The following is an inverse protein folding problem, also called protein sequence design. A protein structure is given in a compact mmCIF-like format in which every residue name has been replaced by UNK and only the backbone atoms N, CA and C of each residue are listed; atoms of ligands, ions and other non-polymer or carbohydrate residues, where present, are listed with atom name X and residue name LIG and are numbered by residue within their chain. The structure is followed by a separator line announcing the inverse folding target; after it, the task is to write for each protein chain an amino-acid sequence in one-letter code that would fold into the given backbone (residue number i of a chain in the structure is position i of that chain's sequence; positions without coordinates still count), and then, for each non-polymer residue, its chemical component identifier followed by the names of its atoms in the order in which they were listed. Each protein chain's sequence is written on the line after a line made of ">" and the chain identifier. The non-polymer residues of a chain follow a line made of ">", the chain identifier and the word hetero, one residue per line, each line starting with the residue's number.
data_IF_876469032350
#
_entry.id   IF_876469032350
#
_cell.length_a   1.000
_cell.length_b   1.000
_cell.length_c   1.000
_cell.angle_alpha   90.00
_cell.angle_beta   90.00
_cell.angle_gamma   90.00
#
_symmetry.space_group_name_H-M   'P 1'
#
loop_
_entity.id
_entity.type
_entity.pdbx_description
1 polymer ?
#
# COMPACT_ATOMS: atom_id res chain seq x y z
N UNK A 1 -4.58 -12.79 26.56
CA UNK A 1 -4.73 -12.74 25.93
C UNK A 1 -4.76 -12.80 25.44
N UNK A 2 -4.96 -12.66 25.47
CA UNK A 2 -5.67 -13.12 24.17
C UNK A 2 -5.62 -11.84 23.42
N UNK A 3 -5.83 -11.84 23.18
CA UNK A 3 -6.39 -11.32 22.78
C UNK A 3 -6.19 -11.05 22.09
N UNK A 4 -6.53 -10.76 21.86
CA UNK A 4 -6.74 -10.38 21.39
C UNK A 4 -6.77 -9.87 21.23
N UNK A 5 -6.72 -9.46 21.00
CA UNK A 5 -7.04 -9.08 20.35
C UNK A 5 -7.47 -8.60 19.75
N UNK A 6 -7.29 -8.74 19.66
CA UNK A 6 -7.21 -7.90 18.65
C UNK A 6 -7.89 -7.69 17.99
N UNK A 7 -8.17 -7.85 17.83
CA UNK A 7 -8.98 -7.26 17.37
C UNK A 7 -10.03 -7.67 17.49
N UNK A 8 -10.22 -8.18 18.01
CA UNK A 8 -10.75 -8.66 18.31
C UNK A 8 -11.27 -9.20 19.11
N UNK A 9 -11.79 -9.37 19.62
CA UNK A 9 -11.99 -9.49 19.83
C UNK A 9 -12.77 -9.85 20.45
N UNK A 10 -13.52 -9.79 21.13
CA UNK A 10 -13.48 -9.71 21.49
C UNK A 10 -14.20 -9.96 22.14
N UNK A 11 -14.30 -10.10 22.58
CA UNK A 11 -15.16 -10.41 22.92
C UNK A 11 -15.54 -10.01 22.53
N UNK A 12 -16.06 -10.05 22.35
CA UNK A 12 -16.38 -10.32 22.61
C UNK A 12 -16.93 -9.69 21.96
N UNK A 13 -17.16 -9.17 21.94
CA UNK A 13 -17.30 -9.25 21.37
C UNK A 13 -17.10 -8.06 20.60
N UNK A 14 -16.76 -8.28 20.79
CA UNK A 14 -16.18 -7.48 20.14
C UNK A 14 -16.26 -6.83 19.72
N UNK A 15 -15.73 -7.19 19.64
CA UNK A 15 -15.24 -6.94 18.77
C UNK A 15 -15.28 -6.97 18.13
N UNK A 16 -15.00 -6.81 18.01
CA UNK A 16 -14.50 -6.08 17.37
C UNK A 16 -14.00 -5.49 16.40
N UNK A 17 -14.44 -5.52 15.95
CA UNK A 17 -14.57 -4.43 15.71
C UNK A 17 -13.21 -3.44 14.81
N UNK A 18 -12.65 -2.96 16.20
CA UNK A 18 -11.52 -2.21 15.91
C UNK A 18 -10.78 -2.83 14.47
N UNK A 19 -11.29 -3.31 14.04
CA UNK A 19 -10.43 -3.48 12.95
C UNK A 19 -10.86 -3.57 11.26
N UNK A 20 -11.72 -2.64 11.55
CA UNK A 20 -12.23 -2.40 10.60
C UNK A 20 -12.06 -1.17 9.83
N UNK A 21 -10.49 -1.28 9.20
CA UNK A 21 -9.75 -0.63 7.99
C UNK A 21 -9.46 -1.32 6.67
N UNK A 22 -9.75 -0.24 6.26
CA UNK A 22 -9.17 -0.44 4.49
C UNK A 22 -8.67 -1.47 4.32
N UNK A 23 -8.52 -2.64 3.57
CA UNK A 23 -7.63 -3.90 3.42
C UNK A 23 -6.80 -3.09 2.56
N UNK A 24 -5.65 -3.60 2.63
CA UNK A 24 -4.36 -3.01 1.58
C UNK A 24 -3.85 -4.33 1.03
N UNK A 25 -4.44 -3.77 -0.57
CA UNK A 25 -4.86 -5.02 -1.43
C UNK A 25 -3.23 -5.06 -2.59
N UNK A 26 -2.18 -5.11 -2.27
CA UNK A 26 -0.71 -4.38 -2.37
C UNK A 26 0.44 -5.80 -3.18
N UNK A 27 1.16 -4.78 -3.77
CA UNK A 27 2.02 -6.26 -3.62
C UNK A 27 3.59 -4.82 -4.13
N UNK A 28 4.69 -5.69 -3.71
CA UNK A 28 6.27 -4.82 -3.53
C UNK A 28 7.05 -5.67 -3.84
N UNK A 29 7.19 -5.43 -4.91
CA UNK A 29 8.62 -6.03 -5.84
C UNK A 29 10.46 -5.05 -5.81
N UNK A 30 11.09 -5.73 -4.89
CA UNK A 30 13.00 -5.36 -5.62
C UNK A 30 12.68 -5.52 -6.84
N UNK A 31 13.08 -4.74 -7.82
CA UNK A 31 13.54 -4.68 -9.16
C UNK A 31 15.29 -4.74 -9.43
N UNK A 32 15.87 -4.48 -8.74
CA UNK A 32 17.31 -4.42 -8.64
C UNK A 32 17.62 -3.79 -7.36
N UNK A 33 18.94 -3.83 -6.82
CA UNK A 33 19.71 -3.59 -5.43
C UNK A 33 19.58 -1.85 -5.08
N UNK A 34 18.89 -0.88 -5.72
CA UNK A 34 18.54 -0.23 -5.26
C UNK A 34 17.27 0.81 -6.34
N UNK A 35 16.13 -0.76 -6.37
CA UNK A 35 14.80 0.22 -7.46
C UNK A 35 13.69 -0.88 -6.83
N UNK A 36 12.68 -0.48 -7.00
CA UNK A 36 11.39 -1.49 -6.54
C UNK A 36 9.88 -0.67 -7.45
N UNK A 37 9.19 -1.88 -7.08
CA UNK A 37 7.76 -1.55 -7.79
C UNK A 37 7.02 -1.96 -7.01
N UNK A 38 6.03 -1.15 -6.77
CA UNK A 38 4.63 -0.99 -6.14
C UNK A 38 3.36 -0.78 -6.93
N UNK A 39 2.67 -1.91 -6.52
CA UNK A 39 1.23 -1.99 -6.98
C UNK A 39 -0.30 -1.94 -5.99
N UNK A 40 -0.80 -1.26 -6.48
CA UNK A 40 -1.96 -0.59 -5.47
C UNK A 40 -3.41 -1.23 -6.20
N UNK A 41 -4.25 -1.70 -5.76
CA UNK A 41 -5.69 -1.94 -6.53
C UNK A 41 -6.40 -1.02 -6.18
N UNK A 42 -6.91 -0.33 -7.08
CA UNK A 42 -7.93 0.80 -6.60
C UNK A 42 -9.73 0.16 -6.80
N UNK A 43 -10.12 1.07 -6.05
CA UNK A 43 -11.77 0.77 -5.86
C UNK A 43 -12.33 1.78 -5.72
N UNK A 44 -13.73 1.83 -5.00
CA UNK A 44 -14.86 2.83 -5.05
C UNK A 44 -13.76 4.00 -3.56
N UNK A 45 -13.46 3.38 -3.03
CA UNK A 45 -13.14 4.14 -1.89
C UNK A 45 -11.20 4.67 -2.51
N UNK A 46 -10.88 3.87 -2.84
CA UNK A 46 -9.68 4.09 -3.23
C UNK A 46 -9.02 3.78 -4.62
N UNK A 47 -9.59 5.31 -4.87
CA UNK A 47 -9.99 5.81 -6.44
C UNK A 47 -8.48 5.69 -6.95
N UNK A 48 -8.36 5.73 -8.26
CA UNK A 48 -7.36 6.24 -9.04
C UNK A 48 -6.70 7.30 -9.48
N UNK A 49 -7.53 8.36 -8.46
CA UNK A 49 -6.92 10.13 -9.03
C UNK A 49 -5.41 10.03 -8.26
N UNK A 50 -4.89 10.92 -8.58
CA UNK A 50 -3.55 10.88 -8.00
C UNK A 50 -3.62 12.57 -7.40
N UNK A 51 -4.72 12.79 -6.82
CA UNK A 51 -4.70 13.85 -5.65
C UNK A 51 -5.57 13.18 -4.65
N UNK A 52 -5.39 13.90 -3.49
CA UNK A 52 -7.01 13.27 -2.24
C UNK A 52 -6.21 12.38 -1.74
N UNK A 53 -7.05 11.99 -0.97
CA UNK A 53 -6.81 10.95 0.47
C UNK A 53 -6.61 9.88 -0.27
N UNK A 54 -6.81 9.08 -1.35
CA UNK A 54 -5.97 7.62 -1.67
C UNK A 54 -4.89 7.55 -2.01
N UNK A 55 -4.46 8.66 -2.49
CA UNK A 55 -3.78 9.00 -3.38
C UNK A 55 -2.13 8.97 -2.02
N UNK A 56 -2.56 9.75 -1.03
CA UNK A 56 -1.81 9.84 0.06
C UNK A 56 -2.02 8.74 0.98
N UNK A 57 -2.69 8.04 1.18
CA UNK A 57 -2.35 6.64 1.83
C UNK A 57 -1.57 5.70 0.85
N UNK A 58 -1.90 5.49 -0.46
CA UNK A 58 -1.03 4.63 -1.38
C UNK A 58 1.06 4.96 -1.01
N UNK A 59 0.58 6.84 -0.94
CA UNK A 59 2.05 7.09 -0.71
C UNK A 59 2.66 6.62 0.65
N UNK A 60 2.02 6.67 1.32
CA UNK A 60 2.04 6.34 2.86
C UNK A 60 2.26 4.76 2.98
N UNK A 61 1.60 3.82 2.57
CA UNK A 61 1.67 3.02 2.26
C UNK A 61 3.08 2.11 1.60
N UNK A 62 4.05 2.89 0.23
CA UNK A 62 5.06 2.99 -0.17
C UNK A 62 6.01 2.87 0.85
N UNK A 63 5.76 3.85 1.38
CA UNK A 63 6.69 4.59 2.22
C UNK A 63 7.06 3.34 3.76
N UNK A 64 6.09 2.89 4.10
CA UNK A 64 5.87 1.77 4.48
C UNK A 64 6.45 0.30 4.56
N UNK A 65 6.52 0.00 3.06
CA UNK A 65 6.92 -1.04 2.32
C UNK A 65 8.17 -0.94 2.53
N UNK A 66 8.67 0.06 2.04
CA UNK A 66 10.01 0.27 2.03
C UNK A 66 10.92 0.26 2.91
N UNK A 67 10.19 0.64 4.16
CA UNK A 67 10.64 0.56 5.35
C UNK A 67 11.09 -0.92 6.11
N UNK A 68 9.98 -1.25 5.51
CA UNK A 68 9.48 -2.96 6.26
C UNK A 68 10.83 -3.92 5.71
N UNK A 69 10.73 -3.68 3.96
CA UNK A 69 11.91 -4.18 3.30
C UNK A 69 13.35 -3.96 3.38
N UNK A 70 13.43 -2.80 4.54
CA UNK A 70 14.78 -2.37 4.41
C UNK A 70 15.26 -1.81 3.27
N UNK A 71 14.55 -1.27 2.47
CA UNK A 71 15.29 -1.13 1.09
C UNK A 71 15.42 0.64 1.23
N UNK A 72 16.30 1.13 0.52
CA UNK A 72 16.61 2.41 0.45
C UNK A 72 16.95 3.48 1.96
N UNK A 73 17.56 3.27 2.58
CA UNK A 73 18.04 3.33 3.62
C UNK A 73 18.30 5.49 4.18
N UNK A 74 18.57 6.01 2.64
CA UNK A 74 18.94 6.78 2.51
C UNK A 74 17.49 7.86 1.52
N UNK A 75 16.63 7.03 1.97
CA UNK A 75 15.27 7.65 0.90
C UNK A 75 15.28 7.39 -0.22
N UNK A 76 14.31 7.56 -1.07
CA UNK A 76 13.76 7.09 -2.48
C UNK A 76 12.98 8.30 -3.32
N UNK A 77 12.84 8.14 -4.29
CA UNK A 77 11.93 8.89 -5.05
C UNK A 77 11.45 7.58 -5.75
N UNK A 78 9.86 8.08 -6.19
CA UNK A 78 8.57 7.61 -7.12
C UNK A 78 8.75 8.32 -8.75
N UNK A 79 9.96 7.50 -9.92
CA UNK A 79 10.03 7.50 -11.29
C UNK A 79 9.24 7.51 -11.75
N UNK A 80 7.58 6.94 -11.43
CA UNK A 80 6.72 6.49 -12.93
C UNK A 80 5.62 5.94 -11.94
N UNK A 81 4.24 6.73 -11.98
CA UNK A 81 2.98 6.36 -11.92
C UNK A 81 2.09 5.78 -12.88
N UNK A 82 1.64 4.94 -12.50
CA UNK A 82 0.86 4.63 -13.96
C UNK A 82 -0.80 3.71 -13.88
N UNK A 83 -1.14 4.09 -14.18
CA UNK A 83 -2.74 3.10 -13.96
C UNK A 83 -3.23 2.12 -15.15
N UNK A 84 -3.11 0.64 -14.62
CA UNK A 84 -3.29 -0.78 -15.32
C UNK A 84 -5.02 -0.68 -14.90
N UNK A 85 -6.12 -0.69 -16.14
CA UNK A 85 -6.95 -1.14 -15.95
C UNK A 85 -7.09 -2.27 -16.18
N UNK A 86 -7.98 -3.01 -15.23
CA UNK A 86 -8.43 -4.51 -15.60
C UNK A 86 -8.92 -5.20 -16.72
N UNK A 87 -8.72 -6.09 -17.01
CA UNK A 87 -9.49 -5.96 -18.51
C UNK A 87 -10.59 -6.35 -18.27
N UNK A 88 -11.18 -7.39 -17.28
CA UNK A 88 -12.36 -7.68 -16.95
C UNK A 88 -12.94 -6.69 -15.90
N UNK A 89 -14.18 -5.76 -15.71
CA UNK A 89 -14.42 -5.45 -14.79
C UNK A 89 -14.11 -3.99 -14.38
N UNK A 90 -14.54 -3.19 -13.15
CA UNK A 90 -14.22 -2.09 -12.99
C UNK A 90 -12.83 -2.19 -12.16
N UNK A 91 -12.21 -1.12 -12.54
CA UNK A 91 -11.39 -0.91 -11.58
C UNK A 91 -9.76 -1.16 -12.20
N UNK A 92 -9.20 -1.49 -11.59
CA UNK A 92 -7.53 -1.81 -11.64
C UNK A 92 -6.63 -1.34 -10.80
N UNK A 93 -5.25 -1.14 -11.18
CA UNK A 93 -4.41 -0.81 -10.29
C UNK A 93 -3.28 0.36 -10.55
N UNK A 94 -3.12 0.89 -9.60
CA UNK A 94 -1.92 2.02 -9.52
C UNK A 94 -0.21 1.49 -9.25
N UNK A 95 0.35 1.72 -10.73
CA UNK A 95 1.76 0.98 -10.74
C UNK A 95 2.83 2.14 -10.47
N UNK A 96 3.47 1.85 -9.38
CA UNK A 96 4.67 2.98 -9.31
C UNK A 96 6.13 2.43 -9.46
N UNK A 97 6.96 2.83 -9.86
CA UNK A 97 8.48 2.37 -9.86
C UNK A 97 9.03 3.56 -9.45
N UNK A 98 10.32 3.03 -8.31
CA UNK A 98 10.84 3.98 -7.47
C UNK A 98 12.71 3.12 -7.38
N UNK A 99 12.74 4.32 -7.20
CA UNK A 99 14.87 3.89 -7.17
C UNK A 99 15.24 4.89 -5.80
N UNK A 100 15.78 4.36 -4.83
CA UNK A 100 16.87 4.48 -4.23
C UNK A 100 17.76 5.87 -4.42
N UNK A 101 17.43 6.57 -3.39
CA UNK A 101 18.65 7.98 -3.21
C UNK A 101 20.15 7.56 -3.43
N UNK A 102 20.83 8.33 -3.53
CA UNK A 102 22.37 8.25 -3.38
C UNK A 102 22.71 8.65 -1.93
N UNK A 103 23.44 7.88 -1.33
CA UNK A 103 23.87 8.35 -0.46
C UNK A 103 24.53 9.53 -0.11
#
# INVERSE_FOLDING_TARGET
>A
MRALLLCPIALGLMVLAGCAEQPRVEGFTVTGPRAFLYEARTNTVMTPNDDGDAERIRRYWIADAVMVNALCMQGYAIETRSFVPDPVGNGGAIRYSGRCLEP
#
